data_IF_285579315872
#
_entry.id   IF_285579315872
#
_cell.length_a   1.000
_cell.length_b   1.000
_cell.length_c   1.000
_cell.angle_alpha   90.00
_cell.angle_beta   90.00
_cell.angle_gamma   90.00
#
_symmetry.space_group_name_H-M   'P 1'
#
loop_
_entity.id
_entity.type
_entity.pdbx_description
1 polymer ?
#
# COMPACT_ATOMS: atom_id res chain seq x y z
N UNK A 1 26.21 -15.31 -6.51
CA UNK A 1 25.43 -15.91 -5.49
C UNK A 1 25.77 -17.49 -5.40
N UNK A 2 25.75 -18.07 -6.46
CA UNK A 2 25.74 -19.51 -6.15
C UNK A 2 26.29 -20.47 -5.48
N UNK A 3 27.88 -19.97 -5.86
CA UNK A 3 29.32 -20.29 -5.07
C UNK A 3 28.97 -19.90 -3.51
N UNK A 4 28.13 -18.68 -3.12
CA UNK A 4 27.95 -18.21 -1.54
C UNK A 4 26.99 -19.31 -0.86
N UNK A 5 26.06 -19.57 -1.88
CA UNK A 5 24.92 -20.46 -1.00
C UNK A 5 25.55 -21.43 -0.96
N UNK A 6 26.17 -22.73 -2.01
CA UNK A 6 26.46 -23.66 -1.46
C UNK A 6 27.42 -23.68 -0.81
N UNK A 7 28.78 -22.81 -0.58
CA UNK A 7 29.76 -22.67 0.41
C UNK A 7 29.06 -22.81 1.66
N UNK A 8 27.80 -22.23 2.00
CA UNK A 8 27.45 -21.97 2.65
C UNK A 8 25.62 -22.66 3.67
N UNK A 9 25.91 -23.82 2.46
CA UNK A 9 24.67 -24.89 2.26
C UNK A 9 23.28 -23.76 2.55
N UNK A 10 23.66 -23.00 1.98
CA UNK A 10 22.03 -22.00 2.08
C UNK A 10 21.00 -22.94 0.76
N UNK A 11 19.56 -23.03 1.34
CA UNK A 11 18.80 -23.83 0.45
C UNK A 11 18.17 -23.54 -0.06
N UNK A 12 17.76 -21.46 -0.24
CA UNK A 12 17.38 -21.01 -1.48
C UNK A 12 17.61 -19.77 -0.84
N UNK A 13 17.32 -19.15 -2.39
CA UNK A 13 17.48 -17.94 -2.42
C UNK A 13 16.62 -16.85 -2.98
N UNK A 14 16.15 -16.10 -2.90
CA UNK A 14 14.64 -15.15 -3.07
C UNK A 14 14.70 -13.97 -3.26
N UNK A 15 14.33 -12.89 -4.31
CA UNK A 15 13.80 -11.75 -4.25
C UNK A 15 12.68 -11.58 -4.73
N UNK A 16 12.29 -10.46 -3.64
CA UNK A 16 10.73 -10.22 -3.63
C UNK A 16 10.62 -8.87 -3.98
N UNK A 17 9.52 -8.60 -4.97
CA UNK A 17 8.80 -7.09 -5.46
C UNK A 17 10.29 -6.68 -6.72
N UNK A 18 10.73 -7.86 -7.56
CA UNK A 18 11.48 -7.08 -8.30
C UNK A 18 11.25 -6.85 -9.71
N UNK A 19 12.20 -5.69 -10.31
CA UNK A 19 11.76 -5.07 -11.63
C UNK A 19 11.23 -5.53 -12.82
N UNK A 20 10.67 -5.78 -13.35
CA UNK A 20 10.22 -6.23 -14.37
C UNK A 20 11.48 -7.01 -16.15
N UNK A 21 12.42 -6.07 -15.94
CA UNK A 21 13.33 -5.80 -17.24
C UNK A 21 14.15 -6.75 -15.93
N UNK A 22 14.48 -6.56 -14.66
CA UNK A 22 15.73 -7.31 -13.94
C UNK A 22 14.80 -9.51 -13.54
N UNK A 23 13.36 -8.78 -13.44
CA UNK A 23 13.21 -10.82 -13.83
C UNK A 23 13.83 -11.33 -14.60
N UNK A 24 13.47 -10.76 -16.16
CA UNK A 24 13.84 -11.67 -17.14
C UNK A 24 14.96 -11.99 -17.19
N UNK A 25 15.64 -11.03 -16.69
CA UNK A 25 17.30 -11.30 -16.76
C UNK A 25 17.67 -12.26 -15.78
N UNK A 26 17.17 -12.51 -14.71
CA UNK A 26 17.48 -13.51 -13.91
C UNK A 26 17.16 -14.69 -14.21
N UNK A 27 15.58 -14.76 -14.41
CA UNK A 27 15.25 -16.19 -14.91
C UNK A 27 16.18 -17.03 -16.62
N UNK A 28 17.06 -16.29 -17.14
CA UNK A 28 18.28 -17.08 -17.28
C UNK A 28 19.40 -17.52 -16.86
N UNK A 29 19.50 -16.82 -15.60
CA UNK A 29 20.11 -17.26 -14.62
C UNK A 29 19.77 -18.84 -13.67
N UNK A 30 17.95 -19.37 -14.08
CA UNK A 30 17.64 -20.32 -13.49
C UNK A 30 17.00 -19.65 -11.84
N UNK A 31 16.07 -18.03 -11.74
CA UNK A 31 15.40 -18.20 -11.08
C UNK A 31 14.11 -18.43 -11.68
N UNK A 32 13.19 -18.91 -10.76
CA UNK A 32 11.79 -19.26 -11.48
C UNK A 32 10.79 -17.88 -10.49
N UNK A 33 10.14 -17.58 -11.28
CA UNK A 33 9.04 -16.53 -11.29
C UNK A 33 8.15 -17.13 -10.33
N UNK A 34 7.27 -16.30 -9.26
CA UNK A 34 6.18 -16.27 -8.58
C UNK A 34 5.44 -15.29 -8.85
N UNK A 35 4.33 -15.41 -9.31
CA UNK A 35 3.60 -14.42 -10.18
C UNK A 35 2.52 -14.35 -8.66
N UNK A 36 2.54 -12.42 -8.25
CA UNK A 36 1.81 -12.21 -7.32
C UNK A 36 0.58 -10.81 -7.50
N UNK A 37 -0.18 -10.40 -7.21
CA UNK A 37 -1.00 -9.11 -7.59
C UNK A 37 -0.71 -8.08 -5.71
N UNK A 38 -0.67 -6.60 -6.49
CA UNK A 38 -1.27 -5.65 -5.54
C UNK A 38 -1.84 -5.20 -6.27
N UNK A 39 -2.40 -3.86 -5.46
CA UNK A 39 -3.35 -3.00 -5.98
C UNK A 39 -2.64 -1.62 -6.11
N UNK A 40 -2.75 -1.24 -7.21
CA UNK A 40 -1.84 0.20 -7.39
C UNK A 40 -3.07 1.13 -8.06
N UNK A 41 -3.15 2.58 -7.58
CA UNK A 41 -3.88 3.37 -8.62
C UNK A 41 -2.87 3.49 -9.12
N UNK A 42 -3.43 4.48 -10.61
CA UNK A 42 -2.92 5.30 -11.52
C UNK A 42 -3.82 6.42 -11.94
N UNK A 43 -3.03 7.64 -12.14
CA UNK A 43 -3.55 8.17 -12.49
C UNK A 43 -4.15 8.38 -13.71
N UNK A 44 -4.99 8.80 -14.07
CA UNK A 44 -5.81 9.05 -15.64
C UNK A 44 -5.91 10.17 -16.15
N UNK A 45 -5.17 10.98 -15.65
CA UNK A 45 -4.85 12.65 -15.87
C UNK A 45 -6.27 13.27 -15.46
N UNK A 46 -6.57 12.78 -14.13
CA UNK A 46 -7.49 13.27 -13.60
C UNK A 46 -7.27 14.68 -12.70
N UNK A 47 -7.94 15.60 -13.68
CA UNK A 47 -7.76 17.67 -12.59
C UNK A 47 -8.16 17.17 -11.37
N UNK A 48 -9.20 16.84 -10.77
CA UNK A 48 -9.72 16.40 -9.36
C UNK A 48 -10.20 15.32 -9.01
N UNK A 49 -10.88 15.35 -7.56
CA UNK A 49 -11.50 14.03 -7.23
C UNK A 49 -12.35 13.83 -7.53
N UNK A 50 -13.53 14.80 -8.26
CA UNK A 50 -14.74 14.54 -8.73
C UNK A 50 -14.00 13.75 -10.44
N UNK A 51 -13.49 14.05 -11.02
CA UNK A 51 -13.32 13.52 -12.15
C UNK A 51 -12.71 12.15 -11.77
N UNK A 52 -11.73 11.59 -10.68
CA UNK A 52 -11.86 10.46 -10.29
C UNK A 52 -13.22 9.57 -9.82
N UNK A 53 -14.19 10.28 -9.44
CA UNK A 53 -15.75 9.61 -9.00
C UNK A 53 -16.01 9.64 -10.23
N UNK A 54 -16.09 10.44 -11.08
CA UNK A 54 -16.91 10.14 -12.07
C UNK A 54 -16.30 9.16 -12.94
N UNK A 55 -15.44 8.29 -12.77
CA UNK A 55 -15.36 7.44 -13.85
C UNK A 55 -16.31 6.19 -13.24
N UNK A 56 -16.40 6.03 -12.16
CA UNK A 56 -17.29 5.41 -11.22
C UNK A 56 -18.62 4.76 -11.53
N UNK A 57 -19.33 3.89 -11.86
CA UNK A 57 -20.93 3.44 -11.67
C UNK A 57 -21.53 4.26 -11.06
N UNK A 58 -23.08 4.39 -10.74
CA UNK A 58 -23.24 5.17 -10.05
C UNK A 58 -23.63 4.53 -8.29
N UNK A 59 -23.72 3.54 -8.08
CA UNK A 59 -23.87 2.77 -7.33
C UNK A 59 -22.56 2.91 -6.41
N UNK A 60 -21.04 2.90 -7.19
CA UNK A 60 -19.82 2.69 -6.24
C UNK A 60 -19.67 4.09 -5.79
N UNK A 61 -19.90 5.28 -6.83
CA UNK A 61 -20.19 6.65 -6.34
C UNK A 61 -20.43 7.78 -5.99
N UNK A 62 -21.67 6.45 -5.12
CA UNK A 62 -22.70 7.20 -3.95
C UNK A 62 -22.29 6.32 -2.67
N UNK A 63 -21.82 5.31 -2.40
CA UNK A 63 -20.54 4.41 -1.89
C UNK A 63 -19.75 5.40 -1.13
N UNK A 64 -18.54 6.09 -2.15
CA UNK A 64 -17.63 6.54 -2.01
C UNK A 64 -18.00 7.71 -1.08
N UNK A 65 -19.03 8.50 -1.81
CA UNK A 65 -19.65 10.04 -0.99
C UNK A 65 -20.20 9.86 0.16
N UNK A 66 -20.78 8.71 0.71
CA UNK A 66 -21.41 7.88 2.16
C UNK A 66 -20.37 7.69 2.96
N UNK A 67 -18.82 6.87 2.44
CA UNK A 67 -18.08 6.70 3.35
C UNK A 67 -17.09 7.49 3.73
N UNK A 68 -17.14 8.92 2.74
CA UNK A 68 -16.78 10.39 3.31
C UNK A 68 -17.49 10.99 4.42
N UNK A 69 -18.61 11.36 3.78
CA UNK A 69 -19.49 11.87 4.60
C UNK A 69 -19.69 11.07 6.19
N UNK A 70 -19.74 9.86 6.45
CA UNK A 70 -19.88 9.53 7.52
C UNK A 70 -18.69 9.53 8.30
N UNK A 71 -17.28 10.06 7.45
CA UNK A 71 -16.40 10.20 8.61
C UNK A 71 -16.45 11.93 9.05
N UNK A 72 -16.97 13.01 7.79
CA UNK A 72 -17.45 14.24 8.61
C UNK A 72 -18.64 14.29 9.55
N UNK A 73 -19.56 13.42 9.42
CA UNK A 73 -20.96 13.49 10.13
C UNK A 73 -20.39 12.79 11.79
N UNK A 74 -18.87 11.68 11.51
CA UNK A 74 -18.45 11.52 13.07
C UNK A 74 -17.68 13.00 13.85
N UNK A 75 -17.74 14.16 13.12
CA UNK A 75 -16.95 15.67 13.49
C UNK A 75 -15.57 14.82 13.63
N UNK A 76 -14.95 14.96 12.67
CA UNK A 76 -13.86 14.69 12.30
C UNK A 76 -13.20 15.34 11.07
N UNK A 77 -12.23 15.87 10.74
CA UNK A 77 -11.27 16.69 9.91
C UNK A 77 -10.37 15.75 9.19
N UNK A 78 -9.57 16.04 8.02
CA UNK A 78 -8.30 15.26 7.63
C UNK A 78 -7.84 16.34 6.96
N UNK A 79 -6.71 16.03 7.31
CA UNK A 79 -5.22 17.09 7.48
C UNK A 79 -4.32 16.93 6.60
N UNK A 80 -3.93 16.67 5.49
CA UNK A 80 -2.91 16.55 4.74
C UNK A 80 -1.58 17.03 5.15
N UNK A 81 -0.81 16.75 5.70
CA UNK A 81 0.76 17.18 5.99
C UNK A 81 1.82 16.77 5.56
N UNK A 82 2.86 17.79 4.73
CA UNK A 82 4.03 17.02 4.44
C UNK A 82 4.71 18.42 4.50
N UNK A 83 6.16 17.48 4.62
CA UNK A 83 7.48 18.44 4.66
C UNK A 83 7.83 19.03 5.59
N UNK A 84 8.24 20.43 5.79
CA UNK A 84 8.36 21.63 7.11
C UNK A 84 6.98 21.84 7.48
N UNK A 85 5.42 21.10 7.01
CA UNK A 85 4.39 21.74 7.64
C UNK A 85 3.75 20.40 8.69
N UNK A 86 5.05 19.56 8.98
CA UNK A 86 4.43 18.51 9.47
C UNK A 86 5.25 18.89 11.25
N UNK A 87 4.53 18.97 12.07
CA UNK A 87 4.90 19.04 13.55
C UNK A 87 5.54 18.08 14.06
N UNK A 88 7.11 17.97 14.73
CA UNK A 88 7.76 16.99 15.33
C UNK A 88 7.05 15.51 16.08
N UNK A 89 5.84 15.99 16.80
CA UNK A 89 5.19 15.79 17.39
C UNK A 89 4.68 14.54 16.63
N UNK A 90 4.30 14.61 15.45
CA UNK A 90 3.27 13.63 14.63
C UNK A 90 4.34 12.33 14.52
N UNK A 91 5.64 12.45 14.21
CA UNK A 91 6.22 11.50 14.05
C UNK A 91 6.06 10.36 15.19
N UNK A 92 6.46 10.90 16.22
CA UNK A 92 6.30 9.79 17.46
C UNK A 92 4.59 9.32 17.70
N UNK A 93 3.96 10.26 17.19
CA UNK A 93 2.29 10.12 17.91
C UNK A 93 2.35 8.68 16.17
N UNK A 94 2.97 8.63 15.09
CA UNK A 94 2.35 8.15 14.09
C UNK A 94 3.03 6.52 14.34
N UNK A 95 4.30 6.50 15.67
CA UNK A 95 4.39 5.68 15.80
C UNK A 95 3.57 4.50 17.16
N UNK A 96 3.29 5.59 18.01
CA UNK A 96 2.03 5.02 18.73
C UNK A 96 0.92 4.27 17.73
N UNK A 97 0.37 5.19 17.25
CA UNK A 97 -1.09 4.48 16.35
C UNK A 97 -0.06 3.19 15.19
N UNK A 98 0.84 3.28 15.25
CA UNK A 98 1.63 1.67 14.10
C UNK A 98 1.39 0.77 15.57
N UNK A 99 2.46 0.97 16.27
CA UNK A 99 2.18 0.22 17.53
C UNK A 99 1.02 -0.44 18.23
N UNK A 100 -0.02 0.37 17.91
CA UNK A 100 -1.09 -0.01 18.44
C UNK A 100 -1.91 -0.80 17.10
N UNK A 101 -1.81 -0.58 16.23
CA UNK A 101 -2.33 -1.42 14.29
C UNK A 101 -2.12 -2.56 15.03
N UNK A 102 -0.28 -2.64 15.08
CA UNK A 102 0.46 -4.29 15.26
C UNK A 102 0.16 -4.87 16.25
N UNK A 103 -0.66 -4.74 17.58
CA UNK A 103 -0.89 -4.89 18.62
C UNK A 103 -1.96 -5.75 18.69
N UNK A 104 -3.16 -4.81 17.74
CA UNK A 104 -4.10 -5.78 17.51
C UNK A 104 -4.54 -6.80 16.33
N UNK A 105 -3.31 -6.95 16.04
CA UNK A 105 -3.27 -8.68 15.32
C UNK A 105 -2.19 -9.88 15.95
N UNK A 106 -1.72 -9.27 17.44
CA UNK A 106 -1.24 -10.26 18.46
C UNK A 106 0.09 -11.53 17.74
N UNK A 107 -0.06 -12.05 17.47
CA UNK A 107 0.97 -13.11 17.13
C UNK A 107 1.02 -12.71 16.06
N UNK A 108 0.30 -12.38 14.92
CA UNK A 108 0.75 -11.83 13.53
C UNK A 108 0.45 -10.48 12.92
N UNK A 109 0.98 -9.64 14.18
CA UNK A 109 1.22 -8.25 14.46
C UNK A 109 2.61 -8.19 14.42
N UNK A 110 3.46 -7.63 13.44
CA UNK A 110 5.07 -7.46 13.08
C UNK A 110 5.47 -6.17 13.36
N UNK A 111 6.28 -5.93 14.55
CA UNK A 111 6.46 -4.55 14.74
C UNK A 111 7.98 -4.04 14.46
N UNK A 112 8.58 -4.13 13.04
CA UNK A 112 9.19 -4.28 12.61
C UNK A 112 10.52 -2.87 12.48
N UNK A 113 9.38 -1.92 13.01
CA UNK A 113 9.85 -0.55 12.91
C UNK A 113 9.67 -0.18 14.80
N UNK A 114 10.85 0.93 14.89
CA UNK A 114 11.10 1.05 16.42
C UNK A 114 10.66 2.97 16.13
N UNK A 115 10.42 3.35 17.34
CA UNK A 115 10.18 5.08 18.06
C UNK A 115 11.21 5.52 17.11
N UNK A 116 12.33 5.24 17.22
CA UNK A 116 13.11 5.99 16.53
C UNK A 116 13.26 6.28 15.19
N UNK A 117 13.17 5.13 14.77
CA UNK A 117 13.10 5.20 12.89
C UNK A 117 12.03 6.17 12.47
N UNK A 118 10.75 6.35 13.11
CA UNK A 118 9.75 7.33 13.06
C UNK A 118 10.24 8.93 13.45
N UNK A 119 10.85 9.33 14.54
CA UNK A 119 11.59 10.37 14.77
C UNK A 119 12.69 10.57 13.97
N UNK A 120 13.28 9.87 13.57
CA UNK A 120 14.68 10.09 12.81
C UNK A 120 14.16 10.61 11.29
N UNK A 121 12.86 10.54 10.86
CA UNK A 121 12.01 10.61 9.42
C UNK A 121 12.04 12.30 9.43
N UNK A 122 12.11 12.93 10.77
CA UNK A 122 11.83 13.99 10.50
C UNK A 122 12.62 15.51 10.39
N UNK A 123 14.19 14.71 11.02
CA UNK A 123 15.54 15.71 10.32
C UNK A 123 16.01 15.56 9.14
N UNK A 124 15.67 14.10 8.56
CA UNK A 124 16.32 14.10 7.59
C UNK A 124 15.36 13.32 5.96
N UNK A 125 14.21 13.43 6.46
CA UNK A 125 13.24 12.59 4.89
C UNK A 125 11.84 13.16 5.73
N UNK A 126 11.70 14.43 6.28
CA UNK A 126 10.12 14.72 6.17
C UNK A 126 9.45 15.11 4.92
N UNK A 127 10.79 15.50 4.21
CA UNK A 127 10.11 16.26 2.63
C UNK A 127 9.54 14.94 1.92
N UNK A 128 9.85 13.55 2.54
CA UNK A 128 9.39 12.65 1.25
C UNK A 128 7.79 12.03 2.17
N UNK A 129 7.85 12.42 3.47
CA UNK A 129 6.54 11.80 4.36
C UNK A 129 5.04 12.79 3.89
N UNK A 130 4.27 11.76 3.57
CA UNK A 130 2.92 12.31 3.51
C UNK A 130 2.12 11.77 5.02
N UNK A 131 1.52 12.73 5.74
CA UNK A 131 0.76 11.71 6.73
C UNK A 131 -0.66 12.29 6.57
N UNK A 132 -1.67 11.96 6.50
CA UNK A 132 -3.22 12.03 6.10
C UNK A 132 -3.68 11.74 7.73
N UNK A 133 -3.91 12.99 8.52
CA UNK A 133 -4.36 13.18 9.96
C UNK A 133 -5.57 13.49 10.51
N UNK A 134 -5.90 12.90 10.73
CA UNK A 134 -7.66 13.18 11.49
C UNK A 134 -7.84 13.74 13.08
N UNK A 135 -8.63 14.84 12.92
CA UNK A 135 -8.85 15.55 14.09
C UNK A 135 -10.08 15.60 13.92
N UNK A 136 -10.54 15.87 15.42
CA UNK A 136 -12.31 16.14 15.69
C UNK A 136 -12.23 17.50 15.18
N UNK A 137 -13.25 17.86 15.00
CA UNK A 137 -13.60 19.28 14.55
C UNK A 137 -13.50 20.73 15.63
N UNK A 138 -13.93 19.79 16.89
CA UNK A 138 -13.82 20.55 18.32
C UNK A 138 -12.29 20.69 18.91
N UNK A 139 -11.23 19.47 18.64
CA UNK A 139 -10.27 19.62 19.41
C UNK A 139 -9.13 19.04 18.22
N UNK A 140 -8.54 20.13 17.25
CA UNK A 140 -7.15 19.84 16.48
C UNK A 140 -6.18 19.52 16.68
N UNK A 141 -5.93 19.97 17.98
CA UNK A 141 -4.71 19.76 18.96
C UNK A 141 -4.21 18.09 18.91
N UNK A 142 -4.82 16.94 18.59
CA UNK A 142 -5.03 15.81 19.51
C UNK A 142 -5.62 15.06 18.19
N UNK A 143 -4.98 14.34 17.27
CA UNK A 143 -4.72 13.23 16.13
C UNK A 143 -5.70 12.33 16.77
N UNK A 144 -6.93 11.57 16.20
CA UNK A 144 -7.51 10.57 16.70
C UNK A 144 -6.98 9.12 15.54
N UNK A 145 -6.58 9.65 14.27
CA UNK A 145 -5.79 8.45 13.48
C UNK A 145 -4.89 8.99 12.81
N UNK A 146 -4.00 8.54 11.90
CA UNK A 146 -3.37 8.88 10.97
C UNK A 146 -2.55 7.93 10.18
N UNK A 147 -2.87 8.34 8.74
CA UNK A 147 -2.11 7.29 7.78
C UNK A 147 -0.85 7.91 7.43
N UNK A 148 0.38 6.91 7.36
CA UNK A 148 1.86 7.42 6.84
C UNK A 148 1.66 6.88 5.33
N UNK A 149 2.28 8.11 4.65
CA UNK A 149 2.99 7.80 3.32
C UNK A 149 4.27 8.16 2.49
N UNK A 150 4.89 7.55 2.04
CA UNK A 150 6.01 8.65 1.64
C UNK A 150 6.02 8.41 -0.07
N UNK A 151 7.05 9.70 -0.35
CA UNK A 151 7.16 10.26 -1.91
C UNK A 151 7.99 9.70 -2.40
N UNK A 152 8.06 8.90 -3.75
CA UNK A 152 9.40 8.90 -4.41
C UNK A 152 9.23 9.37 -5.83
N UNK A 153 9.73 10.56 -6.84
CA UNK A 153 9.09 11.16 -7.94
C UNK A 153 8.27 11.52 -8.13
N UNK A 154 7.17 10.80 -8.76
CA UNK A 154 5.82 10.44 -9.24
C UNK A 154 5.11 9.76 -8.35
N UNK A 155 5.67 9.16 -7.50
CA UNK A 155 5.21 7.95 -7.11
C UNK A 155 4.57 8.52 -5.48
N UNK A 156 3.30 7.84 -4.85
CA UNK A 156 2.68 7.36 -3.51
C UNK A 156 2.97 6.34 -3.05
N UNK A 157 3.52 6.22 -2.06
CA UNK A 157 3.75 5.06 -1.05
C UNK A 157 2.95 4.90 -0.02
N UNK A 158 1.49 3.99 0.34
CA UNK A 158 1.11 4.04 1.57
C UNK A 158 1.43 2.97 2.58
N UNK A 159 2.09 3.31 3.89
CA UNK A 159 3.03 2.08 4.45
C UNK A 159 1.98 1.66 5.41
N UNK A 160 1.51 2.74 6.28
CA UNK A 160 1.29 2.26 7.65
C UNK A 160 0.00 3.13 8.32
N UNK A 161 -0.88 2.91 9.16
CA UNK A 161 -2.19 2.87 9.55
C UNK A 161 -2.48 2.69 11.13
N UNK A 162 -2.67 4.33 11.45
CA UNK A 162 -3.67 3.52 13.22
C UNK A 162 -4.92 4.91 13.40
N UNK A 163 -5.31 4.20 14.56
CA UNK A 163 -6.40 5.06 15.40
C UNK A 163 -6.51 4.82 16.75
N UNK A 164 -6.61 5.60 17.27
CA UNK A 164 -6.53 5.46 18.66
C UNK A 164 -8.37 4.91 19.10
N UNK A 165 -9.35 4.89 18.61
CA UNK A 165 -10.55 3.65 18.20
C UNK A 165 -10.97 3.64 17.10
N UNK A 166 -12.07 2.44 16.71
CA UNK A 166 -12.73 2.20 15.69
C UNK A 166 -13.81 3.39 15.29
N UNK A 167 -13.27 4.23 13.98
CA UNK A 167 -13.84 5.18 13.70
C UNK A 167 -14.66 4.73 12.30
N UNK A 168 -15.96 4.29 11.90
CA UNK A 168 -16.44 4.22 10.84
C UNK A 168 -16.22 4.70 9.51
N UNK A 169 -15.61 4.34 8.59
CA UNK A 169 -14.79 4.45 7.21
C UNK A 169 -13.85 5.65 7.21
N UNK A 170 -13.15 6.10 8.35
CA UNK A 170 -12.03 6.65 8.76
C UNK A 170 -10.87 5.60 8.08
N UNK A 171 -10.82 4.39 8.51
CA UNK A 171 -9.69 3.87 7.35
C UNK A 171 -9.53 4.31 5.68
N UNK A 172 -10.58 4.46 5.37
CA UNK A 172 -10.91 4.18 3.36
C UNK A 172 -10.68 5.23 3.32
N UNK A 173 -11.06 6.48 4.24
CA UNK A 173 -10.96 7.95 3.92
C UNK A 173 -9.33 8.35 4.04
N UNK A 174 -8.75 8.06 5.41
CA UNK A 174 -7.12 8.29 5.37
C UNK A 174 -6.39 7.61 4.45
N UNK A 175 -6.69 6.60 4.41
CA UNK A 175 -5.78 5.41 3.49
C UNK A 175 -5.78 5.28 1.75
N UNK A 176 -6.97 5.74 1.26
CA UNK A 176 -7.30 5.84 0.18
C UNK A 176 -8.26 6.94 -0.54
N UNK A 177 -8.84 8.13 -0.05
CA UNK A 177 -9.66 8.70 -0.53
C UNK A 177 -9.04 10.35 -0.61
N UNK A 178 -8.38 10.56 1.11
CA UNK A 178 -7.96 11.72 0.92
C UNK A 178 -5.89 11.62 0.05
N UNK A 179 -5.29 10.60 0.32
CA UNK A 179 -4.26 10.65 -0.25
C UNK A 179 -4.58 10.57 -1.69
N UNK A 180 -5.81 9.71 -2.66
CA UNK A 180 -5.79 10.19 -3.58
C UNK A 180 -6.11 11.27 -4.60
N UNK A 181 -7.00 12.14 -3.43
CA UNK A 181 -7.60 13.55 -3.79
C UNK A 181 -6.35 14.38 -3.23
N UNK A 182 -5.22 14.31 -2.72
CA UNK A 182 -3.93 15.15 -2.55
C UNK A 182 -2.89 14.44 -3.57
N UNK A 183 -3.03 13.43 -4.27
CA UNK A 183 -2.21 12.47 -5.54
C UNK A 183 -2.10 13.23 -6.87
N UNK A 184 -3.39 13.53 -6.76
CA UNK A 184 -4.15 14.59 -8.07
C UNK A 184 -3.91 15.96 -8.33
N UNK A 185 -4.24 16.42 -6.58
CA UNK A 185 -3.54 17.85 -6.50
C UNK A 185 -1.87 17.88 -6.81
N UNK A 186 -1.46 17.44 -6.41
CA UNK A 186 0.07 16.95 -6.20
C UNK A 186 0.89 16.43 -7.79
N UNK A 187 0.03 16.16 -8.84
CA UNK A 187 0.60 15.51 -10.26
C UNK A 187 1.08 13.51 -9.95
N UNK A 188 0.73 13.47 -8.86
CA UNK A 188 1.44 11.73 -8.91
C UNK A 188 0.94 10.83 -9.36
N UNK A 189 1.20 10.62 -10.30
CA UNK A 189 1.09 9.12 -10.83
C UNK A 189 0.51 8.07 -10.57
N UNK A 190 1.32 7.75 -9.51
CA UNK A 190 1.07 6.52 -8.96
C UNK A 190 0.78 6.52 -7.79
N UNK A 191 0.32 5.87 -7.17
CA UNK A 191 -0.58 5.76 -6.23
C UNK A 191 -0.43 3.64 -5.57
N UNK A 192 0.54 3.63 -4.73
CA UNK A 192 0.65 2.48 -4.27
C UNK A 192 0.51 2.53 -2.77
N UNK A 193 -0.88 1.66 -2.21
CA UNK A 193 -1.50 1.67 -0.86
C UNK A 193 -0.66 0.85 -0.01
N UNK A 194 0.07 0.02 -0.16
CA UNK A 194 1.13 -1.29 0.32
C UNK A 194 -0.12 -2.59 -0.20
N UNK A 195 0.24 -3.24 0.55
CA UNK A 195 0.10 -5.37 0.42
C UNK A 195 -1.08 -5.17 0.30
N UNK A 196 -1.82 -6.64 0.02
CA UNK A 196 -3.55 -7.30 0.29
C UNK A 196 -4.34 -6.04 0.44
N UNK A 197 -5.53 -6.51 0.73
CA UNK A 197 -6.80 -6.00 0.60
C UNK A 197 -7.76 -5.52 -0.75
N UNK A 198 -8.38 -6.93 -1.13
CA UNK A 198 -9.34 -6.79 -1.85
C UNK A 198 -10.61 -5.78 -1.66
N UNK A 199 -10.47 -4.89 -0.85
CA UNK A 199 -11.42 -3.89 -0.46
C UNK A 199 -10.84 -2.74 -1.72
N UNK A 200 -9.71 -2.92 -2.20
CA UNK A 200 -8.97 -1.71 -2.71
C UNK A 200 -9.97 -1.66 -4.42
N UNK A 201 -10.10 -3.08 -4.73
CA UNK A 201 -11.04 -3.02 -6.03
C UNK A 201 -12.39 -2.03 -5.75
N UNK A 202 -12.87 -2.17 -4.91
CA UNK A 202 -14.37 -1.13 -5.17
C UNK A 202 -13.55 0.26 -4.79
N UNK A 203 -12.26 0.43 -4.51
CA UNK A 203 -11.84 1.73 -4.83
C UNK A 203 -11.25 2.46 -6.09
N UNK A 204 -11.48 1.44 -6.99
CA UNK A 204 -10.97 1.77 -8.29
C UNK A 204 -9.27 1.22 -8.59
N UNK A 205 -8.52 0.65 -7.69
CA UNK A 205 -7.37 0.16 -7.89
C UNK A 205 -7.41 -1.21 -8.44
N UNK A 206 -7.05 -1.33 -9.72
CA UNK A 206 -6.66 -2.58 -10.49
C UNK A 206 -5.68 -3.56 -9.89
N UNK A 207 -5.86 -4.88 -10.27
CA UNK A 207 -4.57 -5.98 -9.54
C UNK A 207 -3.73 -5.57 -10.85
N UNK A 208 -2.57 -5.35 -10.27
CA UNK A 208 -1.28 -4.86 -10.65
C UNK A 208 -0.06 -6.25 -10.49
N UNK A 209 0.57 -6.82 -11.30
CA UNK A 209 1.69 -7.91 -11.11
C UNK A 209 2.56 -7.40 -10.39
N UNK A 210 3.03 -8.47 -9.27
CA UNK A 210 4.32 -8.32 -8.86
C UNK A 210 4.94 -9.65 -8.93
N UNK A 211 5.92 -9.55 -9.02
CA UNK A 211 7.45 -11.16 -9.14
C UNK A 211 8.14 -11.27 -8.16
N UNK A 212 7.92 -11.88 -7.58
CA UNK A 212 9.00 -12.05 -6.77
C UNK A 212 10.28 -13.83 -7.27
N UNK A 213 11.67 -13.92 -7.23
CA UNK A 213 12.28 -14.63 -7.87
C UNK A 213 12.80 -15.70 -6.72
N UNK A 214 12.90 -16.72 -7.35
CA UNK A 214 12.97 -18.26 -6.57
C UNK A 214 14.16 -18.99 -7.00
N UNK A 215 14.97 -19.37 -6.10
CA UNK A 215 15.92 -20.57 -6.39
C UNK A 215 16.60 -21.38 -5.47
N UNK A 216 15.87 -22.48 -5.62
CA UNK A 216 16.29 -23.68 -4.23
C UNK A 216 17.63 -24.25 -5.09
N UNK A 217 18.51 -24.52 -3.79
CA UNK A 217 19.79 -25.23 -4.20
C UNK A 217 19.56 -26.79 -3.47
N UNK A 218 18.49 -26.81 -2.91
CA UNK A 218 17.78 -28.51 -2.21
C UNK A 218 17.09 -28.77 -3.13
N UNK A 219 17.41 -29.71 -3.97
CA UNK A 219 16.52 -30.65 -4.88
C UNK A 219 15.06 -30.74 -4.69
N UNK A 220 14.92 -31.12 -3.68
CA UNK A 220 13.29 -31.51 -3.42
C UNK A 220 12.52 -30.53 -3.44
N UNK A 221 12.99 -28.97 -2.83
CA UNK A 221 12.46 -28.14 -3.09
C UNK A 221 12.32 -27.26 -4.29
N UNK A 222 13.75 -27.71 -5.11
CA UNK A 222 13.48 -27.12 -6.49
C UNK A 222 12.43 -28.19 -7.29
N UNK A 223 12.17 -28.97 -6.91
CA UNK A 223 11.35 -29.96 -7.58
C UNK A 223 9.87 -29.88 -7.41
N UNK A 224 9.68 -29.40 -6.05
CA UNK A 224 7.93 -29.14 -5.52
C UNK A 224 7.71 -27.74 -6.30
N UNK A 225 8.38 -26.96 -5.88
CA UNK A 225 8.74 -25.34 -6.97
C UNK A 225 8.27 -25.71 -7.95
N UNK A 226 9.00 -25.88 -8.60
CA UNK A 226 8.85 -26.75 -10.26
C UNK A 226 7.73 -27.00 -10.89
N UNK A 227 7.09 -27.87 -9.79
CA UNK A 227 6.05 -28.61 -10.59
C UNK A 227 4.70 -27.91 -10.70
N UNK A 228 4.77 -26.99 -9.74
CA UNK A 228 3.64 -26.18 -9.74
C UNK A 228 3.31 -25.23 -9.53
N UNK A 229 4.64 -23.79 -9.98
CA UNK A 229 4.79 -22.92 -9.56
C UNK A 229 3.99 -22.60 -11.49
N UNK A 230 4.15 -22.93 -12.45
CA UNK A 230 3.39 -22.45 -13.59
C UNK A 230 1.86 -22.50 -13.82
N UNK A 231 0.98 -23.55 -12.73
CA UNK A 231 0.09 -23.51 -12.56
C UNK A 231 -0.63 -22.25 -11.18
N UNK A 232 -0.07 -22.67 -10.36
CA UNK A 232 -0.12 -21.04 -9.46
C UNK A 232 0.20 -19.88 -9.92
N UNK A 233 1.28 -19.69 -11.11
CA UNK A 233 1.12 -18.20 -11.94
C UNK A 233 -0.20 -18.36 -12.99
N UNK A 234 -0.58 -18.90 -13.23
CA UNK A 234 -1.87 -19.19 -14.70
C UNK A 234 -3.10 -18.70 -13.75
N UNK A 235 -3.20 -19.57 -12.04
CA UNK A 235 -4.32 -19.24 -11.40
C UNK A 235 -4.00 -17.94 -11.29
N UNK A 236 -3.24 -17.02 -10.55
CA UNK A 236 -2.88 -15.75 -10.17
C UNK A 236 -3.54 -14.63 -11.06
N UNK A 237 -2.63 -15.02 -12.69
CA UNK A 237 -2.74 -14.26 -13.76
C UNK A 237 -4.74 -14.32 -13.82
N UNK A 238 -5.33 -15.27 -13.81
CA UNK A 238 -6.85 -15.51 -14.17
C UNK A 238 -7.40 -14.62 -13.22
N UNK A 239 -7.25 -14.73 -11.97
CA UNK A 239 -7.51 -13.43 -10.56
C UNK A 239 -7.52 -12.26 -10.97
N UNK A 240 -5.89 -12.04 -11.28
CA UNK A 240 -6.05 -10.71 -11.84
C UNK A 240 -7.15 -10.07 -12.81
N UNK A 241 -6.65 -10.65 -13.79
CA UNK A 241 -8.03 -10.69 -15.29
C UNK A 241 -9.38 -10.28 -14.50
N UNK A 242 -9.90 -11.57 -13.49
CA UNK A 242 -10.91 -11.23 -13.41
C UNK A 242 -11.25 -10.19 -12.28
N UNK A 243 -10.35 -10.03 -11.69
CA UNK A 243 -10.52 -8.53 -10.60
C UNK A 243 -11.17 -7.31 -11.65
N UNK A 244 -9.75 -7.04 -12.77
CA UNK A 244 -9.89 -6.24 -13.96
C UNK A 244 -10.88 -5.73 -14.47
N UNK A 245 -11.68 -7.24 -15.18
CA UNK A 245 -12.57 -7.16 -15.77
C UNK A 245 -14.03 -6.66 -14.87
N UNK A 246 -13.60 -6.52 -13.72
CA UNK A 246 -14.72 -6.40 -12.36
C UNK A 246 -15.12 -5.02 -11.75
N UNK A 247 -14.06 -4.49 -12.22
CA UNK A 247 -13.59 -2.81 -11.10
C UNK A 247 -15.02 -1.93 -11.31
N UNK A 248 -15.44 -1.26 -10.36
CA UNK A 248 -16.52 -0.69 -10.42
C UNK A 248 -16.86 0.96 -11.28
N UNK A 249 -16.15 0.29 -12.45
CA UNK A 249 -16.49 1.95 -13.49
C UNK A 249 -17.36 1.75 -14.70
N UNK A 250 -17.49 2.76 -14.82
CA UNK A 250 -19.01 2.81 -15.76
C UNK A 250 -18.22 1.86 -16.99
N UNK A 251 -19.53 1.34 -17.84
CA UNK A 251 -18.49 0.53 -19.39
C UNK A 251 -18.13 1.66 -20.01
#
# INVERSE_FOLDING_TARGET
IDHFCDRHKILGCHFLYVDPVWKARMEQHGFSTWLHHSFIWQNQSYQSFDDYLAQFNANQRRNIKRERKAVDTAGLTLKVLTGDAIPKALFSKMYDFYSDTCDKFGWWGSKYLTRRFFEQLWPHYNHRVVFVTAYRQDDERHSVGMSFCLTKGSNLYGRYWGAAQEIDCLHFDACYYTPIEWAIANDIQLFDPGAGGRHKKRRGFPATPNYSLHRFYEPRFAQIFGAYIEDVNTMEQREMDAINQNLPFKP
#
